data_IF_296028208784
#
_entry.id   IF_296028208784
#
_cell.length_a   1.000
_cell.length_b   1.000
_cell.length_c   1.000
_cell.angle_alpha   90.00
_cell.angle_beta   90.00
_cell.angle_gamma   90.00
#
_symmetry.space_group_name_H-M   'P 1'
#
loop_
_entity.id
_entity.type
_entity.pdbx_description
1 polymer ?
#
# COMPACT_ATOMS: atom_id res chain seq x y z
N UNK A 1 -15.56 2.26 23.78
CA UNK A 1 -14.45 1.60 23.61
C UNK A 1 -13.08 1.62 23.98
N UNK A 2 -12.03 1.53 24.87
CA UNK A 2 -10.90 1.94 24.63
C UNK A 2 -10.32 1.18 23.91
N UNK A 3 -9.01 2.47 22.92
CA UNK A 3 -8.19 2.02 22.52
C UNK A 3 -7.19 0.95 22.63
N UNK A 4 -6.74 0.79 23.73
CA UNK A 4 -6.19 -0.98 24.23
C UNK A 4 -6.36 -1.95 23.99
N UNK A 5 -7.98 -1.90 23.38
CA UNK A 5 -8.42 -3.53 23.50
C UNK A 5 -8.75 -3.44 22.00
N UNK A 6 -8.41 -2.43 20.86
CA UNK A 6 -8.65 -2.67 19.33
C UNK A 6 -7.51 -3.67 18.78
N UNK A 7 -8.18 -4.08 17.95
CA UNK A 7 -6.92 -4.98 16.72
C UNK A 7 -6.15 -3.68 16.03
N UNK A 8 -5.25 -4.47 15.19
CA UNK A 8 -4.39 -3.76 14.56
C UNK A 8 -5.01 -3.02 13.51
N UNK A 9 -6.06 -3.81 12.82
CA UNK A 9 -7.19 -3.92 11.84
C UNK A 9 -7.63 -2.26 11.97
N UNK A 10 -8.13 -2.45 13.79
CA UNK A 10 -9.48 -1.37 14.13
C UNK A 10 -8.03 0.19 14.18
N UNK A 11 -7.19 0.00 14.79
CA UNK A 11 -6.09 1.18 15.20
C UNK A 11 -6.19 1.51 13.38
N UNK A 12 -5.16 1.01 12.77
CA UNK A 12 -5.13 1.45 11.35
C UNK A 12 -6.05 2.03 10.60
N UNK A 13 -7.49 1.63 10.65
CA UNK A 13 -8.67 2.35 10.29
C UNK A 13 -9.17 3.88 11.06
N UNK A 14 -8.63 3.53 12.24
CA UNK A 14 -8.54 5.37 13.43
C UNK A 14 -7.27 5.64 12.64
N UNK A 15 -6.48 5.48 12.53
CA UNK A 15 -5.51 6.10 11.93
C UNK A 15 -5.55 6.98 10.72
N UNK A 16 -6.51 6.00 10.27
CA UNK A 16 -6.62 6.45 8.74
C UNK A 16 -7.73 7.86 8.71
N UNK A 17 -8.47 7.52 9.12
CA UNK A 17 -10.11 8.56 9.33
C UNK A 17 -9.47 9.58 10.30
N UNK A 18 -8.53 9.77 11.00
CA UNK A 18 -7.38 11.25 11.57
C UNK A 18 -6.57 12.02 10.41
N UNK A 19 -6.49 10.86 9.87
CA UNK A 19 -4.95 11.18 8.37
C UNK A 19 -6.64 12.41 7.50
N UNK A 20 -7.96 11.61 7.58
CA UNK A 20 -9.00 12.42 6.65
C UNK A 20 -9.50 13.25 7.06
N UNK A 21 -9.35 13.29 8.45
CA UNK A 21 -10.25 14.55 9.07
C UNK A 21 -9.30 15.78 8.95
N UNK A 22 -7.94 16.20 8.90
CA UNK A 22 -6.95 16.69 8.70
C UNK A 22 -6.61 17.19 7.12
N UNK A 23 -7.17 16.62 5.63
CA UNK A 23 -7.58 16.61 4.69
C UNK A 23 -6.00 17.05 3.93
N UNK A 24 -4.72 16.88 4.26
CA UNK A 24 -3.48 16.77 4.01
C UNK A 24 -3.27 16.47 2.36
N UNK A 25 -1.91 17.27 1.77
CA UNK A 25 -2.12 17.09 0.66
C UNK A 25 -1.36 15.70 -0.27
N UNK A 26 -0.46 15.33 0.87
CA UNK A 26 0.29 14.27 0.74
C UNK A 26 0.26 13.27 1.72
N UNK A 27 -0.05 11.84 1.69
CA UNK A 27 0.04 11.34 3.28
C UNK A 27 1.10 9.72 2.80
N UNK A 28 1.94 9.55 3.93
CA UNK A 28 2.89 8.58 3.49
C UNK A 28 2.31 7.79 4.43
N UNK A 29 2.19 6.49 3.75
CA UNK A 29 2.06 5.19 4.45
C UNK A 29 2.81 4.04 4.52
N UNK A 30 3.65 3.60 5.60
CA UNK A 30 4.57 2.73 5.91
C UNK A 30 4.11 1.09 6.09
N UNK A 31 4.26 0.52 4.95
CA UNK A 31 3.57 -0.88 5.27
C UNK A 31 1.98 -1.09 6.11
N UNK A 32 1.02 -0.11 5.73
CA UNK A 32 -0.18 -0.07 6.35
C UNK A 32 -0.90 -1.74 5.92
N UNK A 33 -0.76 -2.12 5.05
CA UNK A 33 -1.35 -3.65 5.28
C UNK A 33 -0.66 -5.09 5.53
N UNK A 34 0.54 -4.36 6.05
CA UNK A 34 1.31 -5.69 6.94
C UNK A 34 0.81 -6.44 8.06
N UNK A 35 0.50 -8.08 8.46
CA UNK A 35 0.49 -8.69 9.21
C UNK A 35 -0.92 -8.41 9.73
N UNK A 36 -2.09 -8.55 8.58
CA UNK A 36 -4.03 -8.19 8.91
C UNK A 36 -3.84 -9.35 7.99
N UNK A 37 -5.32 -9.83 8.44
CA UNK A 37 -6.01 -10.74 7.80
C UNK A 37 -6.80 -10.14 6.35
N UNK A 38 -6.76 -10.81 5.24
CA UNK A 38 -7.28 -10.29 3.85
C UNK A 38 -8.42 -9.80 3.90
N UNK A 39 -9.48 -9.74 4.79
CA UNK A 39 -10.72 -9.55 5.20
C UNK A 39 -10.42 -7.61 5.66
N UNK A 40 -9.58 -7.55 6.62
CA UNK A 40 -9.31 -5.98 6.82
C UNK A 40 -8.50 -5.48 5.77
N UNK A 41 -7.29 -6.60 5.30
CA UNK A 41 -6.74 -5.67 3.91
C UNK A 41 -7.31 -5.03 2.92
N UNK A 42 -8.14 -5.64 2.37
CA UNK A 42 -9.02 -4.99 1.47
C UNK A 42 -9.85 -3.85 2.29
N UNK A 43 -10.60 -3.75 3.41
CA UNK A 43 -10.79 -2.36 3.90
C UNK A 43 -9.78 -1.25 4.14
N UNK A 44 -8.65 -1.75 4.27
CA UNK A 44 -7.62 -0.84 4.76
C UNK A 44 -7.65 0.09 3.17
N UNK A 45 -7.35 -0.91 1.95
CA UNK A 45 -7.41 -0.08 0.21
C UNK A 45 -8.27 0.02 0.13
N UNK A 46 -9.64 0.08 0.24
CA UNK A 46 -10.89 0.92 0.39
C UNK A 46 -10.51 2.50 0.94
N UNK A 47 -9.80 1.91 2.17
CA UNK A 47 -9.87 3.62 2.86
C UNK A 47 -8.55 4.62 1.90
N UNK A 48 -7.32 3.64 1.94
CA UNK A 48 -6.74 4.38 0.52
C UNK A 48 -6.85 4.80 -0.41
N UNK A 49 -7.63 4.01 -1.26
CA UNK A 49 -8.17 4.90 -2.18
C UNK A 49 -9.55 5.82 -1.89
N UNK A 50 -9.88 5.70 -1.22
CA UNK A 50 -11.15 6.70 -0.89
C UNK A 50 -9.97 8.54 -0.21
N UNK A 51 -9.20 8.53 0.39
CA UNK A 51 -8.64 9.50 0.55
C UNK A 51 -7.90 10.09 -0.65
N UNK A 52 -7.23 8.71 -1.34
CA UNK A 52 -6.82 9.22 -2.90
C UNK A 52 -7.93 10.58 -3.54
N UNK A 53 -9.15 9.45 -3.92
CA UNK A 53 -10.27 9.89 -4.43
C UNK A 53 -10.36 11.84 -4.10
N UNK A 54 -10.09 11.73 -2.67
CA UNK A 54 -10.68 13.01 -2.17
C UNK A 54 -9.35 14.49 -2.65
N UNK A 55 -8.37 13.76 -3.80
CA UNK A 55 -7.36 14.81 -3.74
C UNK A 55 -6.07 15.05 -3.28
N UNK A 56 -6.54 13.57 -2.04
CA UNK A 56 -4.95 13.53 -1.36
C UNK A 56 -3.95 12.62 -2.16
N UNK A 57 -2.59 13.21 -2.56
CA UNK A 57 -1.66 12.27 -3.03
C UNK A 57 -1.01 11.49 -2.33
N UNK A 58 -1.17 10.03 -2.06
CA UNK A 58 -0.80 9.21 -1.26
C UNK A 58 1.01 8.15 -1.86
N UNK A 59 1.98 8.54 -1.15
CA UNK A 59 3.16 7.16 -0.78
C UNK A 59 2.91 6.27 -0.25
N UNK A 60 3.22 4.95 0.01
CA UNK A 60 2.57 3.84 0.18
C UNK A 60 3.79 3.28 0.08
N UNK A 61 4.22 2.00 1.24
CA UNK A 61 4.98 0.72 1.09
C UNK A 61 4.86 -0.09 1.60
N UNK A 62 5.02 -1.31 0.75
CA UNK A 62 4.68 -2.79 1.60
C UNK A 62 5.78 -3.52 0.23
N UNK A 63 6.17 -5.22 1.40
CA UNK A 63 6.28 -6.03 0.75
C UNK A 63 5.50 -7.04 0.22
N UNK A 64 4.16 -7.17 0.19
CA UNK A 64 3.32 -7.60 -0.82
C UNK A 64 3.16 -6.74 -1.85
N UNK A 65 3.15 -7.28 -3.25
CA UNK A 65 3.05 -6.14 -4.37
C UNK A 65 2.15 -6.84 -4.90
N UNK A 66 1.14 -8.03 -4.51
CA UNK A 66 -0.43 -7.87 -5.08
C UNK A 66 -1.23 -7.17 -4.27
N UNK A 67 -0.90 -6.67 -3.18
CA UNK A 67 -1.91 -5.73 -2.20
C UNK A 67 -1.82 -3.95 -2.59
N UNK A 68 -0.44 -4.10 -3.11
CA UNK A 68 0.16 -2.82 -3.44
C UNK A 68 -0.36 -2.37 -5.12
N UNK A 69 -0.70 -3.67 -6.24
CA UNK A 69 -0.88 -3.36 -7.40
C UNK A 69 -2.45 -2.70 -7.42
N UNK A 70 -3.29 -3.43 -6.70
CA UNK A 70 -4.93 -3.21 -6.49
C UNK A 70 -4.99 -1.51 -6.42
N UNK A 71 -3.93 -0.44 -5.48
CA UNK A 71 -4.37 0.12 -4.91
C UNK A 71 -2.96 1.86 -5.40
N UNK A 72 -2.46 0.83 -6.64
CA UNK A 72 -1.09 2.13 -6.85
C UNK A 72 -1.55 2.39 -8.63
N UNK A 73 -1.07 3.94 -8.95
CA UNK A 73 -1.24 4.24 -9.89
C UNK A 73 0.43 3.98 -10.95
N UNK A 74 1.29 3.99 -9.71
CA UNK A 74 2.44 3.99 -10.18
C UNK A 74 3.11 3.20 -9.06
N UNK A 75 4.33 2.43 -9.30
CA UNK A 75 4.86 2.33 -8.21
C UNK A 75 6.64 1.99 -8.37
N UNK A 76 7.59 2.09 -7.67
CA UNK A 76 9.06 1.92 -7.46
C UNK A 76 9.34 0.08 -7.18
N UNK A 77 9.99 -0.34 -7.56
CA UNK A 77 10.74 -1.81 -7.30
C UNK A 77 12.08 -0.81 -6.71
N UNK A 78 12.75 -1.26 -5.19
CA UNK A 78 13.77 -0.71 -4.67
C UNK A 78 14.64 -2.00 -4.76
N UNK A 79 16.02 -2.17 -4.36
CA UNK A 79 16.24 -3.13 -4.57
C UNK A 79 18.63 -2.48 -4.77
N UNK A 80 19.04 -3.15 -4.24
CA UNK A 80 20.20 -2.95 -3.90
C UNK A 80 20.76 -1.38 -3.77
N UNK A 81 19.70 -1.14 -3.10
CA UNK A 81 20.04 0.52 -2.35
C UNK A 81 19.65 1.44 -3.93
N UNK A 82 18.96 0.99 -5.00
CA UNK A 82 18.49 1.48 -6.21
C UNK A 82 17.24 1.79 -6.52
N UNK A 83 16.36 2.41 -7.56
CA UNK A 83 15.30 1.55 -8.14
C UNK A 83 15.87 0.51 -9.17
N UNK A 84 15.24 -0.50 -9.33
CA UNK A 84 15.92 -1.23 -10.03
C UNK A 84 14.31 -1.38 -11.65
N UNK A 85 13.32 -0.90 -10.97
CA UNK A 85 11.88 -0.89 -12.16
C UNK A 85 11.08 -0.24 -11.91
N UNK A 86 10.77 0.91 -12.62
CA UNK A 86 8.77 1.83 -12.18
C UNK A 86 8.34 1.60 -13.23
N UNK A 87 6.83 1.87 -13.10
CA UNK A 87 6.12 1.87 -14.06
C UNK A 87 4.34 1.72 -12.97
N UNK A 88 3.55 1.32 -14.21
CA UNK A 88 2.08 0.66 -13.51
C UNK A 88 2.19 -0.50 -13.37
N UNK A 89 1.48 -1.22 -12.57
CA UNK A 89 1.30 -2.46 -12.16
C UNK A 89 1.61 -3.13 -13.41
N UNK A 90 0.55 -3.21 -14.87
CA UNK A 90 1.05 -4.14 -15.92
C UNK A 90 2.36 -3.87 -16.66
N UNK A 91 2.98 -2.93 -16.18
CA UNK A 91 4.53 -2.35 -16.65
C UNK A 91 5.23 -3.03 -15.95
N UNK A 92 5.33 -3.55 -14.80
CA UNK A 92 6.23 -3.71 -14.02
C UNK A 92 6.00 -5.84 -14.09
N UNK A 93 5.01 -6.17 -14.66
CA UNK A 93 4.73 -7.60 -14.37
C UNK A 93 5.25 -7.99 -15.33
N UNK A 94 5.60 -7.46 -16.82
CA UNK A 94 6.33 -7.33 -17.96
C UNK A 94 8.07 -7.51 -17.81
N UNK A 95 8.65 -6.76 -16.54
CA UNK A 95 9.93 -6.23 -16.26
C UNK A 95 10.52 -7.70 -15.87
N UNK A 96 11.71 -7.89 -16.74
CA UNK A 96 12.43 -9.21 -16.22
C UNK A 96 13.35 -9.17 -14.52
N UNK A 97 13.72 -7.53 -14.59
CA UNK A 97 14.54 -7.74 -13.42
C UNK A 97 13.55 -7.50 -11.93
N UNK A 98 12.64 -6.55 -12.39
CA UNK A 98 11.31 -7.08 -10.91
C UNK A 98 10.91 -8.44 -11.19
N UNK A 99 10.50 -9.31 -12.59
CA UNK A 99 10.04 -10.45 -11.57
C UNK A 99 11.08 -11.38 -10.97
N UNK A 100 12.49 -11.37 -11.41
CA UNK A 100 13.37 -12.16 -10.87
C UNK A 100 13.98 -12.08 -9.33
N UNK A 101 13.46 -10.90 -9.07
CA UNK A 101 13.98 -9.93 -7.47
C UNK A 101 12.89 -10.25 -6.63
N UNK A 102 11.85 -9.67 -7.21
CA UNK A 102 10.54 -9.55 -6.03
C UNK A 102 9.15 -10.19 -6.22
N UNK A 103 8.73 -10.59 -7.80
CA UNK A 103 7.68 -10.87 -8.39
C UNK A 103 7.32 -12.48 -8.08
N UNK A 104 8.60 -13.18 -8.92
CA UNK A 104 8.51 -14.30 -9.09
C UNK A 104 7.76 -15.36 -7.83
N UNK A 105 8.46 -15.52 -6.45
CA UNK A 105 7.77 -16.12 -5.45
C UNK A 105 6.51 -15.51 -5.38
N UNK A 106 5.67 -14.42 -5.77
CA UNK A 106 4.48 -13.88 -5.38
C UNK A 106 3.08 -14.08 -6.54
N UNK A 107 3.97 -14.35 -7.56
CA UNK A 107 2.78 -14.39 -8.64
C UNK A 107 3.58 -16.11 -9.49
N UNK A 108 4.28 -16.61 -8.94
CA UNK A 108 4.73 -17.82 -9.78
C UNK A 108 3.21 -19.15 -9.48
#
# INVERSE_FOLDING_TARGET
INASVLSGGEIRRLMMARVMINKPKIVLLDEPLAALDPLIIQDIQKYILKIQSSGTAILVTDHNVKNLFDITDRSYVLGEQTVIAEGTSRELLKSTKAIEQYFGSQFS
#
